data_IF_897455837768
#
_entry.id   IF_897455837768
#
_cell.length_a   1.000
_cell.length_b   1.000
_cell.length_c   1.000
_cell.angle_alpha   90.00
_cell.angle_beta   90.00
_cell.angle_gamma   90.00
#
_symmetry.space_group_name_H-M   'P 1'
#
loop_
_entity.id
_entity.type
_entity.pdbx_description
1 polymer ?
#
# COMPACT_ATOMS: atom_id res chain seq x y z
N UNK A 1 5.01 15.98 21.91
CA UNK A 1 5.27 15.27 20.13
C UNK A 1 3.80 14.80 20.25
N UNK A 2 2.96 16.14 19.28
CA UNK A 2 1.37 15.64 18.49
C UNK A 2 1.47 13.86 18.10
N UNK A 3 0.34 13.20 19.08
CA UNK A 3 0.03 11.79 18.19
C UNK A 3 0.13 11.38 17.43
N UNK A 4 1.31 10.57 17.09
CA UNK A 4 1.79 9.67 15.93
C UNK A 4 0.73 8.78 15.53
N UNK A 5 -0.58 9.16 15.84
CA UNK A 5 -1.07 7.86 15.97
C UNK A 5 -1.53 7.67 14.74
N UNK A 6 -1.47 6.37 13.84
CA UNK A 6 -2.30 6.44 12.33
C UNK A 6 -3.77 6.38 12.51
N UNK A 7 -4.48 6.57 12.23
CA UNK A 7 -6.30 6.78 12.30
C UNK A 7 -6.33 5.98 11.33
N UNK A 8 -6.19 5.33 10.16
CA UNK A 8 -6.44 4.28 9.40
C UNK A 8 -5.31 3.76 8.98
N UNK A 9 -5.23 2.14 9.02
CA UNK A 9 -4.22 1.35 8.00
C UNK A 9 -4.65 1.20 6.55
N UNK A 10 -4.22 1.15 5.80
CA UNK A 10 -5.07 0.26 4.46
C UNK A 10 -4.02 -0.86 4.03
N UNK A 11 -4.66 -2.66 4.46
CA UNK A 11 -4.01 -3.59 4.24
C UNK A 11 -4.39 -3.86 2.89
N UNK A 12 -3.32 -4.28 2.22
CA UNK A 12 -3.46 -4.37 0.68
C UNK A 12 -2.89 -6.23 0.47
N UNK A 13 -3.70 -6.85 0.56
CA UNK A 13 -2.50 -9.11 -0.18
C UNK A 13 -2.61 -8.33 -1.64
N UNK A 14 -1.46 -8.71 -2.20
CA UNK A 14 -0.96 -8.79 -3.74
C UNK A 14 -1.05 -10.52 -4.34
N UNK A 15 -1.11 -10.49 -4.96
CA UNK A 15 -0.90 -12.01 -5.71
C UNK A 15 -0.20 -11.96 -7.04
N UNK A 16 0.78 -12.25 -7.79
CA UNK A 16 1.41 -11.90 -9.26
C UNK A 16 0.00 -9.85 -9.50
N UNK A 17 0.19 -8.83 -8.87
CA UNK A 17 -0.43 -7.85 -9.32
C UNK A 17 0.45 -6.33 -9.67
N UNK A 18 1.34 -6.57 -9.82
CA UNK A 18 2.37 -5.96 -9.66
C UNK A 18 1.69 -4.88 -10.67
N UNK A 19 1.44 -4.79 -11.60
CA UNK A 19 1.03 -3.56 -13.04
C UNK A 19 -0.78 -2.67 -12.07
N UNK A 20 -1.28 -3.68 -10.67
CA UNK A 20 -2.08 -2.51 -10.36
C UNK A 20 -1.66 -1.88 -9.00
N UNK A 21 -0.44 -2.20 -8.64
CA UNK A 21 -0.51 -1.97 -7.56
C UNK A 21 -0.11 -0.56 -7.47
N UNK A 22 0.63 0.20 -8.21
CA UNK A 22 0.71 1.64 -8.71
C UNK A 22 -0.38 2.64 -8.53
N UNK A 23 -1.10 1.96 -9.36
CA UNK A 23 -2.70 2.78 -9.24
C UNK A 23 -3.52 2.93 -8.02
N UNK A 24 -3.46 1.81 -7.91
CA UNK A 24 -3.72 1.07 -6.27
C UNK A 24 -3.12 2.47 -4.82
N UNK A 25 -1.70 2.28 -4.75
CA UNK A 25 -1.25 3.02 -3.82
C UNK A 25 -1.59 4.97 -4.09
N UNK A 26 -1.63 4.85 -5.08
CA UNK A 26 -1.39 6.24 -5.84
C UNK A 26 -3.09 6.84 -5.54
N UNK A 27 -3.99 6.23 -5.97
CA UNK A 27 -5.72 6.23 -5.40
C UNK A 27 -5.93 6.76 -4.08
N UNK A 28 -5.03 5.74 -3.42
CA UNK A 28 -5.12 5.76 -1.79
C UNK A 28 -4.50 7.15 -1.09
N UNK A 29 -3.33 7.69 -1.86
CA UNK A 29 -2.48 9.01 -1.49
C UNK A 29 -3.24 10.03 -1.81
N UNK A 30 -3.78 10.28 -2.66
CA UNK A 30 -4.57 10.70 -3.41
C UNK A 30 -5.46 11.41 -3.01
N UNK A 31 -6.30 9.97 -2.76
CA UNK A 31 -7.95 9.92 -1.90
C UNK A 31 -8.01 10.64 -0.64
N UNK A 32 -7.01 10.35 -0.11
CA UNK A 32 -6.83 10.60 1.28
C UNK A 32 -5.85 12.48 1.84
N UNK A 33 -5.97 12.81 0.38
CA UNK A 33 -4.82 14.01 0.30
C UNK A 33 -3.82 14.09 1.33
N UNK A 34 -3.10 13.31 1.27
CA UNK A 34 -1.58 12.81 1.43
C UNK A 34 -1.39 13.28 3.00
N UNK A 35 -2.64 12.56 3.80
CA UNK A 35 -2.43 12.88 5.25
C UNK A 35 -1.67 11.66 5.91
N UNK A 36 -1.10 12.59 6.14
CA UNK A 36 0.49 12.10 8.25
C UNK A 36 -0.28 11.04 8.91
N UNK A 37 -1.39 10.77 8.77
CA UNK A 37 -2.15 9.62 10.02
C UNK A 37 -2.76 8.63 8.88
N UNK A 38 -2.55 8.29 7.83
CA UNK A 38 -2.80 7.33 6.94
C UNK A 38 -1.55 6.17 7.04
N UNK A 39 -1.78 4.77 6.75
CA UNK A 39 -0.88 3.86 6.49
C UNK A 39 -1.29 3.37 5.58
N UNK A 40 -0.19 2.48 4.78
CA UNK A 40 -0.76 1.63 3.86
C UNK A 40 0.55 0.71 4.17
N UNK A 41 -0.51 -0.48 4.17
CA UNK A 41 0.54 -2.13 4.26
C UNK A 41 0.36 -2.90 3.61
N UNK A 42 1.55 -3.39 2.43
CA UNK A 42 1.25 -4.40 1.41
C UNK A 42 2.08 -5.41 1.34
N UNK A 43 1.26 -6.29 1.45
CA UNK A 43 1.13 -7.57 1.72
C UNK A 43 1.54 -8.51 0.41
N UNK A 44 2.51 -9.04 -0.18
CA UNK A 44 2.77 -10.21 -1.18
C UNK A 44 2.19 -11.61 -0.83
N UNK A 45 1.63 -12.15 -1.25
CA UNK A 45 0.80 -13.82 -0.76
C UNK A 45 1.70 -14.63 -1.65
N UNK A 46 2.90 -14.44 -1.76
CA UNK A 46 3.22 -15.70 -1.93
C UNK A 46 3.22 -15.29 -4.13
N UNK A 47 3.73 -14.32 -4.41
CA UNK A 47 4.15 -13.93 -5.94
C UNK A 47 5.26 -14.45 -6.31
N UNK A 48 5.09 -14.75 -7.98
CA UNK A 48 6.17 -15.95 -8.00
C UNK A 48 6.24 -16.00 -9.99
N UNK A 49 5.15 -15.19 -10.93
CA UNK A 49 5.32 -14.68 -11.99
C UNK A 49 5.48 -13.41 -12.17
N UNK A 50 5.87 -12.16 -11.63
CA UNK A 50 5.62 -10.39 -11.85
C UNK A 50 6.55 -10.12 -10.62
N UNK A 51 7.02 -8.57 -10.73
CA UNK A 51 7.31 -7.90 -10.02
C UNK A 51 6.28 -7.35 -8.51
N UNK A 52 5.67 -8.63 -8.44
CA UNK A 52 4.84 -7.68 -6.79
C UNK A 52 5.74 -8.45 -5.84
N UNK A 53 6.65 -9.23 -5.30
CA UNK A 53 7.17 -8.99 -4.13
C UNK A 53 8.26 -7.51 -4.05
N UNK A 54 8.92 -7.12 -5.23
CA UNK A 54 9.89 -6.15 -5.35
C UNK A 54 8.73 -4.67 -5.20
N UNK A 55 7.84 -4.23 -5.49
CA UNK A 55 6.59 -3.48 -5.32
C UNK A 55 6.28 -3.37 -3.99
N UNK A 56 6.43 -4.70 -3.22
CA UNK A 56 5.60 -4.67 -1.76
C UNK A 56 6.83 -4.24 -0.62
N UNK A 57 8.42 -4.26 -1.06
CA UNK A 57 9.15 -4.00 -0.18
C UNK A 57 9.39 -1.97 0.13
#
# INVERSE_FOLDING_TARGET
>A
MPDTHKTITFGIPCYNSSEYMDHCITSILEGSGFADDVEIVIVDDGSTKDDTLVKAQ
#
